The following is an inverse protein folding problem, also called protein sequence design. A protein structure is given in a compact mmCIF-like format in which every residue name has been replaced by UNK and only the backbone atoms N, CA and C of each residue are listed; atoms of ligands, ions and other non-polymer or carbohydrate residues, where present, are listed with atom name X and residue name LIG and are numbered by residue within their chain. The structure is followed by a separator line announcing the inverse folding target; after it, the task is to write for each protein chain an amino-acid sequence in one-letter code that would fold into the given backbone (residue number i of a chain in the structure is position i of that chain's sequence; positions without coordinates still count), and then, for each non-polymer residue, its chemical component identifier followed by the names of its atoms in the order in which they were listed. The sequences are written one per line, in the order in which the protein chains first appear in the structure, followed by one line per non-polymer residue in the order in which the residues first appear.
data_IF_548558395736
#
_entry.id   IF_548558395736
#
_cell.length_a   1.000
_cell.length_b   1.000
_cell.length_c   1.000
_cell.angle_alpha   90.00
_cell.angle_beta   90.00
_cell.angle_gamma   90.00
#
_symmetry.space_group_name_H-M   'P 1'
#
loop_
_entity.id
_entity.type
_entity.pdbx_description
1 polymer ?
#
# COMPACT_ATOMS: atom_id res chain seq x y z
N UNK A 1 -6.16 14.39 20.38
CA UNK A 1 -6.49 14.06 19.21
C UNK A 1 -7.38 12.80 19.18
N UNK A 2 -8.72 12.50 18.74
CA UNK A 2 -9.19 11.22 18.78
C UNK A 2 -8.16 10.02 18.12
N UNK A 3 -8.10 9.23 18.85
CA UNK A 3 -7.29 7.91 17.98
C UNK A 3 -7.35 7.72 16.80
N UNK A 4 -9.00 7.99 16.51
CA UNK A 4 -9.20 7.20 15.03
C UNK A 4 -8.69 8.51 14.08
N UNK A 5 -8.56 9.81 14.43
CA UNK A 5 -8.46 10.57 13.69
C UNK A 5 -6.68 10.49 13.57
N UNK A 6 -5.81 10.12 14.22
CA UNK A 6 -4.40 9.83 14.06
C UNK A 6 -4.14 8.97 13.52
N UNK A 7 -4.64 7.59 13.50
CA UNK A 7 -4.13 6.25 12.74
C UNK A 7 -4.96 6.59 11.25
N UNK A 8 -6.26 7.22 10.73
CA UNK A 8 -6.91 7.53 9.48
C UNK A 8 -5.18 8.39 8.84
N UNK A 9 -4.65 9.46 9.60
CA UNK A 9 -3.76 10.01 9.12
C UNK A 9 -2.07 9.83 8.97
N UNK A 10 -1.68 9.12 9.70
CA UNK A 10 -0.47 8.13 9.43
C UNK A 10 -1.12 7.00 8.34
N UNK A 11 -1.92 6.52 8.17
CA UNK A 11 -2.15 5.72 6.73
C UNK A 11 -1.98 6.45 5.90
N UNK A 12 -2.52 7.55 5.78
CA UNK A 12 -2.36 8.48 5.03
C UNK A 12 -0.99 8.95 4.24
N UNK A 13 -0.38 9.50 5.33
CA UNK A 13 0.73 9.36 4.92
C UNK A 13 2.22 8.63 4.92
N UNK A 14 1.76 7.72 5.10
CA UNK A 14 2.82 6.06 5.08
C UNK A 14 2.08 5.86 3.77
N UNK A 15 0.81 5.95 3.17
CA UNK A 15 0.94 5.02 1.88
C UNK A 15 0.88 6.38 0.94
N UNK A 16 1.13 7.76 1.10
CA UNK A 16 1.77 8.85 0.38
C UNK A 16 3.52 8.30 0.30
N UNK A 17 3.89 8.16 1.44
CA UNK A 17 5.49 7.86 1.13
C UNK A 17 5.83 6.69 0.54
N UNK A 18 4.71 5.71 0.22
CA UNK A 18 5.12 4.47 -0.21
C UNK A 18 4.78 4.88 -1.68
N UNK A 19 4.14 5.73 -2.11
CA UNK A 19 3.65 5.68 -3.58
C UNK A 19 4.89 6.45 -3.79
N UNK A 20 4.98 7.39 -3.01
CA UNK A 20 6.58 8.62 -3.74
C UNK A 20 7.54 6.97 -4.00
N UNK A 21 7.85 6.90 -2.88
CA UNK A 21 8.82 5.89 -2.62
C UNK A 21 9.32 5.12 -4.12
N UNK A 22 7.82 4.33 -4.31
CA UNK A 22 7.30 3.65 -5.62
C UNK A 22 7.57 4.06 -6.57
N UNK A 23 7.23 5.08 -6.94
CA UNK A 23 7.53 5.84 -8.41
C UNK A 23 9.12 6.67 -8.49
N UNK A 24 9.60 6.83 -7.18
CA UNK A 24 10.48 7.14 -7.66
C UNK A 24 11.81 6.21 -7.98
N UNK A 25 11.76 4.75 -7.45
CA UNK A 25 12.54 3.30 -7.28
C UNK A 25 12.24 3.15 -8.86
N UNK A 26 11.04 2.94 -9.31
CA UNK A 26 10.37 2.59 -10.71
C UNK A 26 11.38 4.08 -11.64
N UNK A 27 11.06 4.95 -11.55
CA UNK A 27 11.66 5.95 -12.52
C UNK A 27 13.34 5.92 -12.34
N UNK A 28 13.76 5.30 -11.05
CA UNK A 28 15.70 5.49 -11.00
C UNK A 28 16.04 4.48 -11.87
N UNK A 29 15.43 2.84 -11.28
CA UNK A 29 16.56 1.45 -11.28
C UNK A 29 15.10 0.09 -11.85
N UNK A 30 14.09 0.48 -11.77
CA UNK A 30 12.85 -0.04 -12.07
C UNK A 30 12.82 -0.50 -13.49
N UNK A 31 12.50 0.62 -14.13
CA UNK A 31 12.36 0.52 -15.67
C UNK A 31 13.64 -0.39 -16.44
N UNK A 32 14.29 0.39 -16.01
CA UNK A 32 16.14 -0.12 -16.88
C UNK A 32 16.07 -1.51 -16.73
N UNK A 33 15.97 -2.19 -15.24
CA UNK A 33 16.07 -3.50 -14.78
C UNK A 33 15.12 -4.99 -15.41
N UNK A 34 13.85 -3.90 -15.55
CA UNK A 34 13.18 -4.80 -16.18
C UNK A 34 13.56 -5.10 -17.76
N UNK A 35 13.75 -4.12 -17.86
CA UNK A 35 14.16 -3.78 -19.72
C UNK A 35 15.39 -4.86 -19.77
N UNK A 36 16.04 -4.93 -18.88
CA UNK A 36 17.22 -5.93 -19.25
C UNK A 36 17.16 -7.10 -19.04
N UNK A 37 15.85 -7.41 -17.78
CA UNK A 37 15.41 -8.70 -17.86
C UNK A 37 14.79 -9.87 -18.88
N UNK A 38 14.37 -8.96 -19.97
CA UNK A 38 14.08 -9.21 -21.25
C UNK A 38 12.61 -10.26 -20.55
N UNK A 39 12.01 -9.85 -19.46
CA UNK A 39 10.54 -10.55 -19.85
C UNK A 39 9.65 -9.37 -19.27
N UNK A 40 8.89 -8.88 -20.51
CA UNK A 40 8.21 -7.89 -20.54
C UNK A 40 6.75 -8.08 -19.47
N UNK A 41 6.50 -9.50 -18.92
CA UNK A 41 5.46 -9.61 -18.17
C UNK A 41 5.71 -9.17 -17.08
N UNK A 42 7.34 -9.09 -16.37
CA UNK A 42 7.43 -8.83 -15.15
C UNK A 42 7.22 -7.28 -15.00
N UNK A 43 7.24 -6.51 -15.78
CA UNK A 43 7.50 -5.04 -15.67
C UNK A 43 5.67 -4.80 -15.56
N UNK A 44 4.85 -5.41 -16.81
CA UNK A 44 3.36 -5.37 -16.53
C UNK A 44 2.64 -5.83 -14.98
N UNK A 45 3.38 -6.56 -14.73
CA UNK A 45 2.52 -7.30 -13.80
C UNK A 45 2.55 -6.45 -12.54
N UNK A 46 4.22 -5.92 -11.79
CA UNK A 46 4.49 -4.79 -11.10
C UNK A 46 3.97 -3.69 -11.52
N UNK A 47 3.67 -3.19 -12.54
CA UNK A 47 2.96 -2.05 -12.80
C UNK A 47 1.68 -2.01 -12.36
N UNK A 48 1.03 -3.25 -12.90
CA UNK A 48 -0.64 -3.26 -12.57
C UNK A 48 -0.89 -3.51 -11.46
N UNK A 49 -0.29 -4.38 -10.43
CA UNK A 49 -0.28 -4.37 -9.07
C UNK A 49 -0.16 -3.04 -8.12
N UNK A 50 0.60 -2.40 -8.69
CA UNK A 50 0.94 -0.36 -8.16
C UNK A 50 -0.23 0.46 -8.61
N UNK A 51 -0.75 0.21 -9.72
CA UNK A 51 -1.99 1.24 -10.38
C UNK A 51 -3.53 0.26 -9.19
N UNK A 52 -3.37 -1.20 -9.41
CA UNK A 52 -4.35 -1.56 -8.14
C UNK A 52 -4.09 -1.48 -6.72
N UNK A 53 -2.68 -1.39 -6.44
CA UNK A 53 -2.37 -0.48 -4.93
C UNK A 53 -2.84 1.00 -4.79
N UNK A 54 -2.87 1.79 -6.15
CA UNK A 54 -2.62 3.22 -6.09
C UNK A 54 -4.56 3.65 -5.78
N UNK A 55 -5.23 2.67 -6.43
CA UNK A 55 -6.93 2.48 -6.82
C UNK A 55 -7.67 2.34 -5.59
N UNK A 56 -6.89 1.72 -4.18
CA UNK A 56 -6.76 1.19 -3.30
C UNK A 56 -6.72 1.79 -2.38
N UNK A 57 -5.08 2.86 -2.14
CA UNK A 57 -4.90 3.90 -1.50
C UNK A 57 -5.96 4.92 -1.75
N UNK A 58 -6.27 5.61 -2.95
CA UNK A 58 -7.44 6.55 -3.20
C UNK A 58 -8.83 5.86 -2.70
N UNK A 59 -9.57 4.81 -2.88
CA UNK A 59 -10.72 4.29 -2.24
C UNK A 59 -10.59 4.47 -0.72
N UNK A 60 -9.32 3.94 0.03
CA UNK A 60 -9.17 4.01 1.56
C UNK A 60 -9.38 5.20 1.88
N UNK A 61 -8.79 6.97 1.25
CA UNK A 61 -9.22 7.81 1.34
C UNK A 61 -11.00 8.16 2.13
N UNK A 62 -12.06 7.45 1.12
CA UNK A 62 -13.13 7.62 1.47
C UNK A 62 -13.94 6.36 2.53
N UNK A 63 -13.35 5.44 2.13
CA UNK A 63 -13.66 3.73 2.69
C UNK A 63 -12.58 3.51 3.21
N UNK A 64 -12.43 3.15 4.67
CA UNK A 64 -11.05 2.82 5.09
C UNK A 64 -11.19 1.32 4.99
N UNK A 65 -12.13 0.82 4.77
CA UNK A 65 -12.39 -0.58 5.72
C UNK A 65 -12.31 -1.60 3.96
N UNK A 66 -12.24 -0.98 2.78
CA UNK A 66 -12.52 -1.47 1.61
C UNK A 66 -10.52 -1.14 1.60
N UNK A 67 -10.20 0.08 1.23
CA UNK A 67 -8.71 0.24 0.71
C UNK A 67 -8.17 -0.66 1.60
N UNK A 68 -7.83 -0.49 2.76
CA UNK A 68 -7.13 -1.55 3.58
C UNK A 68 -6.70 -2.48 3.34
N UNK A 69 -7.71 -3.71 3.37
CA UNK A 69 -7.13 -5.19 2.68
C UNK A 69 -7.25 -5.06 1.32
N UNK A 70 -7.77 -4.11 0.48
CA UNK A 70 -6.82 -4.02 -0.69
C UNK A 70 -5.68 -3.89 -0.71
N UNK A 71 -5.41 -2.64 -0.12
CA UNK A 71 -4.04 -2.14 -0.11
C UNK A 71 -2.88 -3.35 0.35
N UNK A 72 -3.57 -4.30 1.35
CA UNK A 72 -2.78 -5.44 2.18
C UNK A 72 -2.52 -6.37 0.80
N UNK A 73 -3.33 -6.75 0.26
CA UNK A 73 -3.67 -7.66 -0.95
C UNK A 73 -2.97 -7.30 -1.64
N UNK A 74 -2.12 -5.98 -1.98
CA UNK A 74 -1.80 -5.49 -3.21
C UNK A 74 0.00 -5.88 -2.71
N UNK A 75 0.01 -5.40 -1.56
CA UNK A 75 1.14 -5.67 -0.75
C UNK A 75 1.98 -7.04 -1.04
N UNK A 76 1.15 -8.03 -0.27
CA UNK A 76 1.26 -9.79 -0.58
C UNK A 76 1.43 -9.98 -1.94
N UNK A 77 0.63 -9.57 -2.40
CA UNK A 77 0.87 -10.16 -4.42
C UNK A 77 1.89 -9.45 -4.81
N UNK A 78 2.33 -8.18 -4.64
CA UNK A 78 3.75 -7.80 -4.98
C UNK A 78 5.26 -8.42 -4.35
N UNK A 79 4.78 -8.45 -3.04
CA UNK A 79 5.91 -9.25 -2.29
C UNK A 79 6.17 -10.47 -2.80
N UNK A 80 5.61 -11.22 -2.75
CA UNK A 80 5.13 -12.55 -2.86
C UNK A 80 5.57 -12.71 -4.26
N UNK A 81 5.40 -11.99 -5.67
CA UNK A 81 5.83 -12.20 -7.03
C UNK A 81 7.41 -11.68 -7.00
N UNK A 82 7.72 -10.40 -6.35
CA UNK A 82 9.18 -9.96 -6.26
C UNK A 82 9.64 -11.34 -5.95
N UNK A 83 9.46 -11.71 -4.54
CA UNK A 83 10.58 -12.33 -3.62
C UNK A 83 10.62 -14.07 -4.49
N UNK A 84 10.08 -14.49 -5.80
CA UNK A 84 10.03 -15.74 -6.83
C UNK A 84 10.57 -15.00 -7.99
N UNK A 85 10.72 -13.39 -8.14
CA UNK A 85 11.30 -13.37 -9.84
C UNK A 85 13.10 -13.32 -9.80
N UNK A 86 13.49 -13.46 -10.72
CA UNK A 86 14.66 -13.94 -11.11
C UNK A 86 15.33 -12.42 -10.74
N UNK A 87 14.95 -11.43 -11.08
CA UNK A 87 15.41 -9.70 -11.08
C UNK A 87 15.38 -9.36 -9.81
N UNK A 88 14.69 -9.63 -8.97
CA UNK A 88 14.59 -8.85 -7.19
C UNK A 88 14.59 -9.86 -6.04
N UNK A 89 15.31 -11.44 -6.84
CA UNK A 89 15.07 -12.53 -5.83
C UNK A 89 14.96 -12.25 -4.36
N UNK A 90 14.73 -13.09 -3.44
CA UNK A 90 14.96 -12.77 -2.35
C UNK A 90 14.10 -12.19 -1.15
N UNK A 91 14.07 -12.99 0.26
CA UNK A 91 13.48 -12.44 1.27
C UNK A 91 12.85 -10.60 1.63
N UNK A 92 14.47 -10.03 1.46
CA UNK A 92 14.36 -8.70 1.29
C UNK A 92 13.93 -7.87 0.74
N UNK A 93 14.04 -8.10 -0.54
CA UNK A 93 13.52 -8.01 -1.49
C UNK A 93 11.69 -7.36 -1.56
N UNK A 94 11.07 -8.86 -1.04
CA UNK A 94 9.86 -9.10 -1.17
C UNK A 94 9.46 -8.48 0.30
N UNK A 95 10.11 -7.85 1.01
CA UNK A 95 9.39 -6.69 2.10
C UNK A 95 9.80 -5.33 1.60
N UNK A 96 11.23 -4.96 0.81
CA UNK A 96 10.62 -3.71 0.87
C UNK A 96 9.98 -3.43 -0.47
N UNK A 97 9.82 -4.37 -0.91
CA UNK A 97 8.64 -4.07 -1.85
C UNK A 97 7.01 -4.46 -0.79
N UNK A 98 6.85 -5.36 -0.06
CA UNK A 98 5.58 -4.93 0.13
C UNK A 98 5.35 -3.97 1.54
N UNK A 99 6.14 -3.63 2.34
CA UNK A 99 5.67 -2.71 2.98
C UNK A 99 5.38 -1.35 2.93
N UNK A 100 5.70 -1.02 1.91
CA UNK A 100 5.44 0.66 1.57
C UNK A 100 3.23 0.36 1.25
N UNK A 101 2.94 -0.78 1.23
CA UNK A 101 1.73 -0.97 1.24
C UNK A 101 0.74 -1.40 2.60
N UNK A 102 1.80 -2.30 3.00
CA UNK A 102 1.26 -3.06 3.87
C UNK A 102 0.87 -1.96 5.59
N UNK A 103 2.16 -1.57 5.80
CA UNK A 103 1.46 -0.49 6.50
C UNK A 103 0.82 0.67 6.62
N UNK A 104 0.16 1.23 5.58
CA UNK A 104 -0.54 2.24 5.40
C UNK A 104 -2.30 1.16 5.54
N UNK A 105 -1.80 -0.15 4.72
CA UNK A 105 -3.29 -0.78 4.80
C UNK A 105 -3.56 -1.64 6.12
N UNK A 106 -2.49 -1.67 7.06
CA UNK A 106 -2.90 -2.09 8.51
C UNK A 106 -3.66 -1.19 9.13
N UNK A 107 -3.09 0.07 9.21
CA UNK A 107 -3.54 1.41 9.56
C UNK A 107 -5.08 2.17 9.13
N UNK A 108 -4.84 1.51 7.86
CA UNK A 108 -6.41 1.78 7.51
C UNK A 108 -7.76 0.98 8.04
N UNK A 109 -7.32 -0.51 8.35
CA UNK A 109 -7.53 -1.38 9.35
C UNK A 109 -8.07 -0.70 10.85
N UNK A 110 -6.94 -0.38 11.24
CA UNK A 110 -6.87 -0.07 12.72
C UNK A 110 -7.88 1.13 12.98
N UNK A 111 -7.67 1.87 12.13
CA UNK A 111 -8.47 3.00 12.04
C UNK A 111 -10.27 2.66 11.36
N UNK A 112 -10.81 1.89 11.19
CA UNK A 112 -12.20 1.32 11.07
C UNK A 112 -12.93 0.46 11.46
N UNK A 113 -11.50 -0.16 12.65
CA UNK A 113 -12.27 -1.05 13.79
C UNK A 113 -12.23 -0.23 15.14
N UNK A 114 -11.57 1.03 14.77
CA UNK A 114 -11.74 1.59 16.49
C UNK A 114 -12.82 2.99 16.26
N UNK A 115 -13.22 2.94 14.63
CA UNK A 115 -14.54 3.62 14.11
C UNK A 115 -15.67 2.87 14.59
N UNK A 116 -15.63 1.73 14.19
CA UNK A 116 -16.82 0.57 14.53
C UNK A 116 -16.81 0.61 15.91
N UNK A 117 -15.98 0.60 17.01
CA UNK A 117 -16.42 0.27 18.47
C UNK A 117 -16.40 1.60 19.47
N UNK A 118 -16.43 2.97 18.26
CA UNK A 118 -16.75 4.40 19.53
C UNK A 118 -18.08 4.81 18.33
N UNK A 119 -19.24 4.48 17.40
CA UNK A 119 -20.23 4.85 17.22
C UNK A 119 -20.36 6.73 17.39
N UNK A 120 -20.83 6.42 19.04
CA UNK A 120 -20.98 7.60 19.95
C UNK A 120 -20.45 8.65 20.13
N UNK A 121 -18.92 8.69 20.42
CA UNK A 121 -18.26 9.93 20.47
C UNK A 121 -17.85 10.80 19.37
N UNK A 122 -18.01 10.06 18.01
CA UNK A 122 -17.30 10.85 16.86
C UNK A 122 -18.81 11.32 16.17
N UNK A 123 -19.88 11.32 16.70
CA UNK A 123 -21.22 11.99 16.12
C UNK A 123 -20.99 13.82 17.40
N UNK A 124 -20.69 13.75 18.29
CA UNK A 124 -21.04 15.20 19.38
C UNK A 124 -19.53 15.91 19.08
N UNK A 125 -18.81 15.57 17.82
CA UNK A 125 -17.67 16.08 17.59
C UNK A 125 -17.92 16.41 15.93
N UNK A 126 -18.82 16.41 15.44
CA UNK A 126 -18.91 17.02 13.87
C UNK A 126 -20.28 17.91 14.01
N UNK A 127 -20.71 18.18 14.79
CA UNK A 127 -21.81 19.51 15.30
C UNK A 127 -21.13 20.69 15.69
#
# INVERSE_FOLDING_TARGET
MDKYRSFRWYGRLTGFLGIVFFVSFMLSEGFETFKNAHNSFDALFVVTVFAFALSAYISGWFIEIIGGPLLILSGLSLGFYIGYSEVFSGFGNALFFSLPFLIPGIFYIISSYIKRRSPGKLNNNLS
#
